data_IF_651201235829
#
_entry.id   IF_651201235829
#
_cell.length_a   1.000
_cell.length_b   1.000
_cell.length_c   1.000
_cell.angle_alpha   90.00
_cell.angle_beta   90.00
_cell.angle_gamma   90.00
#
_symmetry.space_group_name_H-M   'P 1'
#
loop_
_entity.id
_entity.type
_entity.pdbx_description
1 polymer ?
#
# COMPACT_ATOMS: atom_id res chain seq x y z
N UNK A 1 -2.96 -12.27 -3.50
CA UNK A 1 -2.10 -11.48 -2.11
C UNK A 1 -1.18 -10.81 -2.48
N UNK A 2 -1.22 -9.50 -1.82
CA UNK A 2 -0.21 -8.63 -2.46
C UNK A 2 0.96 -8.82 -2.53
N UNK A 3 1.56 -8.55 -3.51
CA UNK A 3 3.32 -9.13 -3.54
C UNK A 3 4.06 -8.34 -2.69
N UNK A 4 3.83 -6.78 -2.61
CA UNK A 4 4.72 -6.25 -1.98
C UNK A 4 4.18 -6.30 -0.69
N UNK A 5 3.45 -6.94 0.13
CA UNK A 5 3.63 -7.56 1.55
C UNK A 5 5.28 -7.26 1.95
N UNK A 6 5.46 -6.71 3.11
CA UNK A 6 6.27 -7.15 3.91
C UNK A 6 7.38 -8.49 3.38
N UNK A 7 6.61 -9.39 4.18
CA UNK A 7 6.51 -10.69 4.32
C UNK A 7 7.04 -11.86 2.95
N UNK A 8 5.99 -10.88 2.27
CA UNK A 8 6.55 -11.36 0.31
C UNK A 8 7.93 -10.64 -0.46
N UNK A 9 7.68 -9.41 0.25
CA UNK A 9 9.38 -8.64 -0.21
C UNK A 9 10.69 -9.78 -1.15
N UNK A 10 10.88 -10.34 0.51
CA UNK A 10 11.91 -11.37 0.12
C UNK A 10 12.44 -11.90 -0.89
N UNK A 11 10.93 -12.71 -1.31
CA UNK A 11 10.89 -13.65 -1.91
C UNK A 11 10.56 -13.26 -3.46
N UNK A 12 10.36 -11.98 -4.06
CA UNK A 12 10.36 -11.55 -5.03
C UNK A 12 11.80 -11.39 -5.75
N UNK A 13 11.64 -11.50 -7.22
CA UNK A 13 12.93 -11.87 -8.11
C UNK A 13 12.88 -10.56 -9.01
N UNK A 14 11.92 -9.92 -9.28
CA UNK A 14 11.79 -8.99 -9.37
C UNK A 14 10.29 -7.88 -9.35
N UNK A 15 10.01 -6.26 -10.41
CA UNK A 15 9.26 -5.55 -10.10
C UNK A 15 8.64 -6.06 -11.85
N UNK A 16 7.28 -6.16 -12.18
CA UNK A 16 6.56 -6.62 -13.18
C UNK A 16 5.76 -5.38 -14.00
N UNK A 17 5.57 -4.50 -12.84
CA UNK A 17 4.80 -3.16 -13.93
C UNK A 17 5.49 -1.61 -12.98
N UNK A 18 5.77 -0.58 -13.45
CA UNK A 18 4.79 0.27 -13.18
C UNK A 18 4.33 0.91 -11.91
N UNK A 19 3.90 0.31 -11.81
CA UNK A 19 2.93 0.59 -10.47
C UNK A 19 3.37 -0.19 -9.08
N UNK A 20 3.69 -1.83 -9.57
CA UNK A 20 5.19 -2.33 -8.47
C UNK A 20 6.09 -1.58 -8.29
N UNK A 21 6.64 -1.04 -9.24
CA UNK A 21 7.54 0.04 -9.03
C UNK A 21 7.50 1.27 -8.05
N UNK A 22 6.51 2.21 -8.08
CA UNK A 22 5.80 3.16 -7.70
C UNK A 22 5.56 2.87 -6.18
N UNK A 23 4.77 1.43 -6.18
CA UNK A 23 4.52 1.15 -4.75
C UNK A 23 5.70 0.64 -4.24
N UNK A 24 7.06 0.11 -4.86
CA UNK A 24 8.28 -0.69 -3.84
C UNK A 24 8.99 0.82 -3.52
N UNK A 25 9.01 1.60 -4.16
CA UNK A 25 9.75 2.76 -3.96
C UNK A 25 8.63 3.59 -2.71
N UNK A 26 8.03 3.62 -2.52
CA UNK A 26 6.83 4.26 -2.02
C UNK A 26 7.16 3.24 -0.38
N UNK A 27 7.28 2.03 -0.50
CA UNK A 27 7.47 0.85 0.99
C UNK A 27 9.06 1.68 1.30
N UNK A 28 10.14 1.62 0.26
CA UNK A 28 11.43 1.79 0.84
C UNK A 28 11.50 2.87 1.42
N UNK A 29 10.66 4.55 0.66
CA UNK A 29 10.90 5.56 1.86
C UNK A 29 10.10 5.58 3.44
N UNK A 30 8.89 4.65 2.96
CA UNK A 30 8.66 4.21 5.18
C UNK A 30 9.34 3.40 5.54
N UNK A 31 10.12 2.44 5.28
CA UNK A 31 10.89 2.01 5.89
C UNK A 31 12.01 2.23 6.56
N UNK A 32 13.01 3.60 5.49
CA UNK A 32 13.69 4.12 5.98
C UNK A 32 13.60 5.02 7.38
N UNK A 33 12.58 4.91 7.74
CA UNK A 33 12.41 5.54 9.07
C UNK A 33 11.69 4.29 10.40
N UNK A 34 11.61 3.42 9.67
CA UNK A 34 11.20 2.43 11.10
C UNK A 34 12.38 2.00 10.81
N UNK A 35 13.36 1.05 10.49
CA UNK A 35 14.47 0.77 10.28
C UNK A 35 15.16 1.70 11.73
N UNK A 36 15.27 2.59 12.14
CA UNK A 36 15.69 3.04 12.95
C UNK A 36 15.14 2.62 14.73
N UNK A 37 13.56 2.27 14.54
CA UNK A 37 13.18 1.88 15.52
C UNK A 37 13.09 0.18 15.77
N UNK A 38 13.09 -0.72 14.64
CA UNK A 38 12.92 -1.87 14.22
C UNK A 38 14.21 -2.50 13.03
N UNK A 39 15.29 -2.81 13.35
CA UNK A 39 16.63 -2.95 12.39
C UNK A 39 16.16 -4.37 11.69
N UNK A 40 15.21 -5.29 12.23
CA UNK A 40 15.00 -6.61 11.13
C UNK A 40 14.20 -5.96 10.36
N UNK A 41 13.89 -4.96 9.66
CA UNK A 41 13.49 -4.46 8.63
C UNK A 41 14.39 -4.09 7.36
N UNK A 42 15.80 -4.36 7.78
CA UNK A 42 16.70 -3.56 7.20
C UNK A 42 17.20 -4.56 5.64
N UNK A 43 17.13 -5.78 5.66
CA UNK A 43 17.43 -6.88 4.67
C UNK A 43 16.06 -6.59 4.25
N UNK A 44 14.89 -6.15 4.42
CA UNK A 44 13.65 -5.92 3.28
C UNK A 44 13.86 -4.94 2.40
N UNK A 45 14.70 -3.67 3.08
CA UNK A 45 14.57 -2.42 2.49
C UNK A 45 15.83 -2.51 1.53
N UNK A 46 17.08 -3.02 1.88
CA UNK A 46 17.92 -3.97 0.97
C UNK A 46 17.76 -4.28 0.03
N UNK A 47 16.36 -5.43 -0.02
CA UNK A 47 15.78 -5.85 -1.16
C UNK A 47 15.10 -5.16 -2.04
N UNK A 48 14.49 -4.17 -1.35
CA UNK A 48 13.80 -3.27 -2.46
C UNK A 48 14.54 -2.37 -3.26
N UNK A 49 15.60 -1.94 -2.44
CA UNK A 49 16.54 -0.64 -3.00
C UNK A 49 17.33 -1.58 -4.64
N UNK A 50 17.38 -2.66 -4.52
CA UNK A 50 17.76 -4.02 -5.36
C UNK A 50 16.76 -3.94 -6.08
N UNK A 51 15.71 -4.09 -6.16
CA UNK A 51 14.59 -4.43 -7.04
C UNK A 51 14.38 -3.24 -7.73
N UNK A 52 14.10 -1.69 -7.16
CA UNK A 52 13.54 -0.45 -7.73
C UNK A 52 14.79 -0.10 -8.71
N UNK A 53 16.42 -0.83 -7.99
CA UNK A 53 17.61 -0.27 -9.10
C UNK A 53 17.53 -1.00 -10.19
N UNK A 54 17.32 -2.39 -10.07
CA UNK A 54 16.62 -3.33 -11.52
C UNK A 54 15.99 -2.82 -12.37
N UNK A 55 14.98 -2.69 -11.87
CA UNK A 55 13.74 -1.74 -12.47
C UNK A 55 13.95 -0.50 -13.13
N UNK A 56 14.38 0.30 -12.68
CA UNK A 56 15.02 1.37 -13.38
C UNK A 56 15.83 1.24 -14.37
N UNK A 57 17.24 0.63 -14.47
CA UNK A 57 17.75 0.04 -15.26
C UNK A 57 17.12 -0.73 -16.40
N UNK A 58 16.13 -1.39 -16.04
CA UNK A 58 15.71 -2.27 -17.26
C UNK A 58 15.02 -1.17 -18.33
N UNK A 59 14.15 -0.10 -17.65
CA UNK A 59 13.04 0.33 -18.19
C UNK A 59 13.27 2.13 -18.55
N UNK A 60 14.18 2.69 -17.53
CA UNK A 60 14.05 4.29 -17.84
C UNK A 60 15.95 4.80 -17.67
N UNK A 61 17.16 3.66 -18.40
CA UNK A 61 18.30 4.07 -18.13
C UNK A 61 18.67 4.46 -19.97
N UNK A 62 17.52 4.01 -20.87
CA UNK A 62 17.64 4.48 -22.10
C UNK A 62 16.80 5.66 -22.40
N UNK A 63 16.93 7.01 -22.10
CA UNK A 63 16.28 8.36 -22.21
C UNK A 63 15.72 8.30 -23.67
N UNK A 64 16.71 7.89 -24.92
CA UNK A 64 16.20 8.19 -26.09
C UNK A 64 15.28 6.91 -26.61
N UNK A 65 15.12 6.51 -25.44
CA UNK A 65 14.38 4.67 -25.60
C UNK A 65 12.73 5.25 -25.57
N UNK A 66 12.94 6.52 -23.99
CA UNK A 66 11.40 6.37 -23.50
C UNK A 66 10.47 7.17 -24.35
N UNK A 67 9.04 6.38 -24.30
CA UNK A 67 7.81 6.38 -25.34
C UNK A 67 7.07 7.43 -24.46
N UNK A 68 6.69 8.32 -25.13
CA UNK A 68 5.30 8.79 -24.25
C UNK A 68 4.32 8.23 -23.74
N UNK A 69 4.07 6.82 -23.95
CA UNK A 69 3.33 5.97 -23.31
C UNK A 69 3.48 5.76 -22.31
N UNK A 70 5.01 5.30 -22.13
CA UNK A 70 5.98 5.19 -20.68
C UNK A 70 5.99 6.07 -19.39
N UNK A 71 5.58 7.63 -20.49
CA UNK A 71 5.55 8.23 -19.23
C UNK A 71 4.21 8.50 -18.64
N UNK A 72 3.31 8.47 -19.67
CA UNK A 72 2.14 8.37 -19.34
C UNK A 72 1.33 7.28 -18.56
N UNK A 73 2.23 5.75 -18.14
CA UNK A 73 2.11 4.81 -17.57
C UNK A 73 2.51 5.32 -16.10
N UNK A 74 3.67 5.54 -15.76
CA UNK A 74 4.11 6.13 -14.83
C UNK A 74 3.21 7.13 -14.02
N UNK A 75 2.75 8.65 -14.41
CA UNK A 75 1.89 9.45 -14.36
C UNK A 75 0.63 8.99 -14.03
N UNK A 76 0.17 8.14 -14.28
CA UNK A 76 -1.07 7.36 -13.53
C UNK A 76 -0.71 6.50 -12.45
N UNK A 77 0.54 5.65 -12.39
CA UNK A 77 1.15 4.40 -11.67
C UNK A 77 1.45 5.59 -10.00
N UNK A 78 1.93 6.88 -10.31
CA UNK A 78 2.37 7.61 -8.93
C UNK A 78 0.80 8.19 -8.51
N UNK A 79 -0.08 8.54 -9.23
CA UNK A 79 -1.28 9.33 -8.71
C UNK A 79 -1.97 8.42 -8.02
N UNK A 80 -1.73 7.18 -8.63
CA UNK A 80 -2.29 5.81 -7.82
C UNK A 80 -1.68 5.50 -6.63
N UNK A 81 -0.27 5.05 -6.36
CA UNK A 81 0.37 5.43 -4.77
C UNK A 81 0.53 6.52 -4.36
N UNK A 82 0.35 7.88 -4.87
CA UNK A 82 0.36 9.10 -4.00
C UNK A 82 -1.75 9.05 -3.62
N UNK A 83 -2.44 8.64 -4.59
CA UNK A 83 -3.98 8.41 -3.46
C UNK A 83 -3.96 7.36 -2.42
N UNK A 84 -3.37 5.96 -2.94
CA UNK A 84 -2.87 5.26 -1.46
C UNK A 84 -2.48 5.95 -0.47
N UNK A 85 -1.20 6.74 -0.34
CA UNK A 85 -0.61 7.39 0.62
C UNK A 85 -1.72 8.52 1.27
N UNK A 86 -1.68 8.92 0.83
CA UNK A 86 -3.01 10.42 1.08
C UNK A 86 -4.13 9.55 2.13
N UNK A 87 -4.81 8.17 1.44
CA UNK A 87 -5.66 7.91 2.13
C UNK A 87 -5.14 7.09 3.92
N UNK A 88 -3.63 6.34 3.76
CA UNK A 88 -2.96 5.64 4.59
C UNK A 88 -2.93 6.51 5.93
N UNK A 89 -2.66 7.93 5.24
CA UNK A 89 -2.25 8.95 6.15
C UNK A 89 -3.69 9.55 6.90
N UNK A 90 -4.72 9.80 6.00
CA UNK A 90 -5.68 10.13 6.74
C UNK A 90 -6.09 9.38 7.71
N UNK A 91 -5.92 7.90 7.56
CA UNK A 91 -6.23 6.98 8.70
C UNK A 91 -5.61 6.99 9.39
N UNK A 92 -4.37 6.88 9.52
CA UNK A 92 -3.06 6.97 10.56
C UNK A 92 -3.64 8.61 11.56
N UNK A 93 -4.15 9.48 11.23
CA UNK A 93 -4.52 10.48 11.51
C UNK A 93 -5.53 10.45 12.51
N UNK A 94 -6.45 10.12 11.73
CA UNK A 94 -7.78 9.89 12.72
C UNK A 94 -7.65 8.78 13.65
N UNK A 95 -6.60 7.96 13.23
CA UNK A 95 -6.70 6.90 14.62
C UNK A 95 -5.79 7.34 15.83
N UNK A 96 -4.96 7.84 15.23
CA UNK A 96 -4.09 9.09 16.54
C UNK A 96 -4.93 10.18 16.94
N UNK A 97 -5.72 10.76 16.45
CA UNK A 97 -6.56 11.56 16.62
C UNK A 97 -7.54 11.04 18.71
N UNK A 98 -8.18 9.83 17.85
CA UNK A 98 -8.79 9.27 18.32
C UNK A 98 -7.89 8.60 20.07
N UNK A 99 -6.64 8.32 19.69
CA UNK A 99 -5.59 7.65 20.71
C UNK A 99 -5.60 9.09 21.84
N UNK A 100 -5.45 10.00 21.36
CA UNK A 100 -4.54 11.40 21.88
C UNK A 100 -6.23 11.78 22.82
N UNK A 101 -7.10 11.54 22.19
CA UNK A 101 -8.73 12.11 22.98
C UNK A 101 -9.40 11.03 24.39
N UNK A 102 -8.81 9.73 24.41
CA UNK A 102 -9.02 8.60 25.21
C UNK A 102 -7.47 8.56 25.87
N UNK A 103 -6.22 9.38 25.83
CA UNK A 103 -5.67 9.38 26.66
C UNK A 103 -4.48 8.05 26.56
N UNK A 104 -4.65 7.16 25.93
CA UNK A 104 -3.82 5.67 25.33
C UNK A 104 -2.76 5.69 24.15
N UNK A 105 -1.82 4.91 24.16
CA UNK A 105 -0.53 5.18 22.99
C UNK A 105 -0.81 4.12 22.27
N UNK A 106 -0.11 4.38 21.08
CA UNK A 106 -0.23 3.54 19.85
C UNK A 106 0.39 2.14 20.33
N UNK A 107 1.18 1.88 21.26
CA UNK A 107 1.61 0.52 22.34
C UNK A 107 0.42 -0.06 22.82
N UNK A 108 -0.40 0.66 23.64
CA UNK A 108 -1.27 0.02 24.16
C UNK A 108 -2.63 -0.25 23.23
N UNK A 109 -2.69 0.61 21.95
CA UNK A 109 -3.48 0.10 20.57
C UNK A 109 -2.94 -1.70 20.27
N UNK A 110 -1.49 -1.61 20.19
CA UNK A 110 -0.93 -2.70 19.86
C UNK A 110 -1.35 -3.93 21.07
N UNK A 111 -1.23 -3.98 22.33
CA UNK A 111 -2.01 -4.53 23.09
C UNK A 111 -2.94 -5.27 22.87
N UNK A 112 -4.33 -4.03 23.11
CA UNK A 112 -5.79 -4.35 22.88
C UNK A 112 -5.94 -4.84 21.12
N UNK A 113 -5.07 -4.78 20.42
CA UNK A 113 -5.31 -5.63 18.67
C UNK A 113 -4.35 -6.74 19.02
N UNK A 114 -4.16 -7.24 20.47
CA UNK A 114 -3.28 -8.65 20.12
C UNK A 114 -2.12 -8.81 19.33
N UNK A 115 -1.43 -6.92 19.22
CA UNK A 115 -0.14 -7.14 18.43
C UNK A 115 1.08 -6.82 19.04
N UNK A 116 2.28 -7.16 18.37
CA UNK A 116 3.06 -6.69 19.23
C UNK A 116 3.44 -4.98 18.66
N UNK A 117 4.57 -4.23 19.49
CA UNK A 117 4.49 -2.72 19.15
C UNK A 117 5.40 -2.37 18.00
N UNK A 118 5.97 -2.84 17.69
CA UNK A 118 6.90 -2.65 16.21
C UNK A 118 5.68 -2.71 14.93
N UNK A 119 4.61 -4.17 15.02
CA UNK A 119 3.90 -4.35 13.83
C UNK A 119 2.72 -3.14 13.82
N UNK A 120 2.46 -2.41 15.39
CA UNK A 120 1.81 -1.43 15.36
C UNK A 120 2.18 -0.62 14.09
N UNK A 121 3.20 -0.26 14.28
CA UNK A 121 4.15 1.12 13.43
C UNK A 121 3.72 0.68 11.88
N UNK A 122 3.85 -0.68 11.74
CA UNK A 122 3.85 -1.29 9.87
C UNK A 122 1.99 -1.10 9.58
N UNK A 123 1.45 -1.23 10.51
CA UNK A 123 0.04 -1.23 10.29
C UNK A 123 -0.14 0.08 10.21
N UNK A 124 0.03 0.67 11.34
CA UNK A 124 -0.50 2.93 11.04
C UNK A 124 0.17 3.63 9.74
N UNK A 125 1.80 2.90 9.37
CA UNK A 125 2.05 3.10 8.18
C UNK A 125 1.94 2.63 6.75
N UNK A 126 0.70 1.69 6.95
CA UNK A 126 0.47 0.90 5.65
C UNK A 126 1.33 -0.30 5.20
N UNK A 127 2.67 -0.54 5.12
CA UNK A 127 3.35 -1.24 5.27
C UNK A 127 2.79 -2.93 5.33
N UNK A 128 2.03 -2.72 6.47
CA UNK A 128 0.92 -4.13 6.55
C UNK A 128 -0.56 -3.40 6.57
N UNK A 129 -1.42 -4.47 5.90
CA UNK A 129 -2.65 -4.39 5.80
C UNK A 129 -3.41 -4.25 7.22
N UNK A 130 -4.17 -3.24 8.10
CA UNK A 130 -5.00 -3.70 9.23
C UNK A 130 -5.80 -5.23 8.58
N UNK A 131 -6.00 -6.02 9.77
CA UNK A 131 -7.26 -7.47 9.49
C UNK A 131 -8.45 -7.05 9.70
N UNK A 132 -9.35 -8.13 8.85
CA UNK A 132 -10.92 -7.42 9.44
C UNK A 132 -11.04 -7.36 10.73
N UNK A 133 -10.60 -7.91 11.61
CA UNK A 133 -10.99 -7.62 13.05
C UNK A 133 -10.70 -6.62 13.35
N UNK A 134 -9.07 -6.40 13.15
CA UNK A 134 -8.66 -5.03 13.41
C UNK A 134 -9.59 -3.86 13.16
N UNK A 135 -9.80 -3.66 12.30
CA UNK A 135 -10.87 -2.65 11.54
C UNK A 135 -12.27 -2.58 12.27
N UNK A 136 -12.34 -4.01 12.68
CA UNK A 136 -14.31 -3.69 13.52
C UNK A 136 -13.90 -3.09 14.99
N UNK A 137 -12.19 -3.48 15.23
CA UNK A 137 -11.94 -2.84 16.74
C UNK A 137 -12.28 -1.72 16.72
N UNK A 138 -11.25 -1.09 15.74
CA UNK A 138 -11.21 0.56 15.60
C UNK A 138 -12.52 1.12 15.70
N UNK A 139 -13.29 0.40 14.69
CA UNK A 139 -14.65 0.94 14.57
C UNK A 139 -15.55 1.07 15.61
N UNK A 140 -15.64 -0.08 16.34
CA UNK A 140 -16.44 -0.11 17.53
C UNK A 140 -15.61 0.39 18.85
N UNK A 141 -14.29 0.63 19.24
CA UNK A 141 -13.88 1.15 20.10
C UNK A 141 -13.48 3.01 20.02
N UNK A 142 -13.36 3.33 18.58
CA UNK A 142 -13.54 4.91 18.65
C UNK A 142 -14.50 5.38 17.48
N UNK A 143 -15.00 5.07 17.15
CA UNK A 143 -16.56 5.48 16.30
C UNK A 143 -15.64 5.90 15.01
N UNK A 144 -15.14 5.44 14.23
CA UNK A 144 -14.58 6.01 13.36
C UNK A 144 -15.45 5.16 11.74
N UNK A 145 -15.56 5.95 11.11
CA UNK A 145 -16.64 4.99 10.19
C UNK A 145 -15.34 4.65 9.00
N UNK A 146 -16.11 3.00 8.54
CA UNK A 146 -15.66 1.54 7.68
C UNK A 146 -14.71 2.32 6.60
N UNK A 147 -15.49 3.98 6.00
CA UNK A 147 -15.15 3.86 4.75
C UNK A 147 -13.98 4.94 5.09
N UNK A 148 -13.21 5.05 6.18
CA UNK A 148 -12.12 6.19 6.37
C UNK A 148 -10.88 4.93 7.20
N UNK A 149 -11.36 3.58 7.16
CA UNK A 149 -10.26 2.58 7.73
C UNK A 149 -10.36 1.71 6.68
N UNK A 150 -10.97 1.07 5.69
CA UNK A 150 -11.28 0.49 4.75
C UNK A 150 -10.41 1.10 3.57
N UNK A 151 -9.46 0.69 2.47
CA UNK A 151 -9.02 1.18 1.36
C UNK A 151 -10.38 1.02 0.56
N UNK A 152 -10.46 2.57 -0.33
CA UNK A 152 -11.82 2.28 -1.27
C UNK A 152 -11.26 1.34 -2.92
N UNK A 153 -10.02 1.40 -2.93
CA UNK A 153 -9.76 1.16 -4.16
C UNK A 153 -9.90 -0.40 -3.92
N UNK A 154 -9.06 -1.13 -5.23
CA UNK A 154 -9.10 -2.32 -5.71
C UNK A 154 -7.67 -3.04 -5.90
N UNK A 155 -7.39 -4.14 -5.30
CA UNK A 155 -5.70 -4.66 -5.50
C UNK A 155 -5.80 -4.77 -7.14
N UNK A 156 -4.71 -4.83 -7.85
CA UNK A 156 -4.34 -5.21 -8.62
C UNK A 156 -4.42 -6.55 -9.52
N UNK A 157 -3.86 -7.43 -8.18
CA UNK A 157 -4.56 -8.73 -9.00
C UNK A 157 -6.24 -9.00 -9.16
N UNK A 158 -7.19 -8.48 -8.27
CA UNK A 158 -8.76 -8.22 -8.29
C UNK A 158 -9.17 -7.31 -9.75
N UNK A 159 -8.26 -6.64 -10.14
CA UNK A 159 -8.62 -5.81 -11.06
C UNK A 159 -8.18 -6.46 -12.44
N UNK A 160 -6.98 -7.19 -12.61
CA UNK A 160 -7.00 -8.00 -13.57
C UNK A 160 -7.62 -9.30 -13.64
N UNK A 161 -7.97 -9.87 -12.52
CA UNK A 161 -8.99 -10.45 -12.70
C UNK A 161 -10.36 -10.66 -13.00
N UNK A 162 -10.73 -9.08 -12.61
CA UNK A 162 -12.42 -8.38 -12.57
C UNK A 162 -12.33 -8.24 -14.72
N UNK A 163 -11.06 -7.35 -15.09
CA UNK A 163 -10.94 -6.93 -16.23
C UNK A 163 -10.84 -8.35 -17.29
N UNK A 164 -10.20 -9.40 -16.77
CA UNK A 164 -10.57 -10.98 -17.56
C UNK A 164 -11.54 -11.51 -17.68
N UNK A 165 -12.24 -11.03 -16.96
CA UNK A 165 -13.57 -12.01 -16.61
C UNK A 165 -14.70 -11.14 -17.71
N UNK A 166 -14.60 -9.37 -17.43
CA UNK A 166 -15.38 -8.55 -18.31
C UNK A 166 -15.44 -8.95 -19.51
N UNK A 167 -14.24 -9.23 -19.71
CA UNK A 167 -13.88 -9.75 -21.49
C UNK A 167 -14.50 -10.30 -22.02
N UNK A 168 -15.00 -11.39 -21.38
CA UNK A 168 -15.69 -12.73 -21.96
C UNK A 168 -16.81 -12.61 -21.37
N UNK A 169 -17.39 -11.57 -20.77
CA UNK A 169 -18.87 -11.23 -20.35
C UNK A 169 -19.80 -10.61 -21.65
N UNK A 170 -20.96 -11.34 -22.10
CA UNK A 170 -21.66 -10.73 -23.36
C UNK A 170 -22.31 -9.06 -22.92
N UNK A 171 -22.26 -9.14 -21.15
CA UNK A 171 -23.15 -7.94 -20.67
C UNK A 171 -21.84 -6.83 -20.69
N UNK A 172 -22.10 -5.80 -21.38
CA UNK A 172 -21.59 -4.63 -21.19
C UNK A 172 -21.89 -3.55 -19.77
N UNK A 173 -23.12 -4.05 -19.43
CA UNK A 173 -23.56 -2.91 -18.15
C UNK A 173 -22.61 -3.08 -17.11
N UNK A 174 -21.65 -4.09 -16.95
CA UNK A 174 -20.86 -3.89 -15.92
C UNK A 174 -19.57 -3.58 -15.97
N UNK A 175 -18.69 -2.67 -15.80
CA UNK A 175 -17.72 -2.19 -16.34
C UNK A 175 -16.34 -1.48 -14.75
N UNK A 176 -15.54 -1.91 -14.69
CA UNK A 176 -14.63 -0.75 -13.79
C UNK A 176 -14.18 0.54 -14.33
N UNK A 177 -14.27 1.65 -12.89
CA UNK A 177 -14.32 2.76 -13.12
C UNK A 177 -12.80 2.75 -13.25
N UNK A 178 -12.16 3.87 -13.54
CA UNK A 178 -10.81 5.07 -12.72
C UNK A 178 -11.37 4.95 -11.42
N UNK A 179 -12.15 5.19 -11.06
CA UNK A 179 -12.70 5.51 -9.36
C UNK A 179 -12.26 4.38 -8.56
N UNK A 180 -12.68 3.40 -9.35
CA UNK A 180 -12.45 1.75 -8.63
C UNK A 180 -10.89 1.41 -7.83
N UNK A 181 -9.74 1.64 -8.52
CA UNK A 181 -8.52 2.07 -8.76
C UNK A 181 -7.73 3.34 -7.98
N UNK A 182 -8.81 4.44 -8.07
CA UNK A 182 -7.97 5.41 -6.89
C UNK A 182 -8.56 5.65 -5.10
N UNK A 183 -8.33 6.32 -4.70
CA UNK A 183 -8.39 6.08 -3.65
C UNK A 183 -9.07 7.66 -3.57
N UNK A 184 -10.66 7.97 -3.59
CA UNK A 184 -11.47 9.26 -3.76
C UNK A 184 -11.72 9.67 -2.02
#
# INVERSE_FOLDING_TARGET
MDRLEIDNILKLNGLNSELEFERATSIYGKLRWMVKDDNSLEPVRQHLKFLITQYEKNHWDDELGITDEQVTESDVAEKIVSSESKFIEKRKNLIKGELREIGISQQDLAKLLGHRPNYMSELMNGVRPFSRDDIVVLHRLFGIEFKDLIPPFLKEEVTNHINLTLGGLKNKKVRLKIMDLEAV
#
